data_IF_582997976824
#
_entry.id   IF_582997976824
#
_cell.length_a   1.000
_cell.length_b   1.000
_cell.length_c   1.000
_cell.angle_alpha   90.00
_cell.angle_beta   90.00
_cell.angle_gamma   90.00
#
_symmetry.space_group_name_H-M   'P 1'
#
loop_
_entity.id
_entity.type
_entity.pdbx_description
1 polymer ?
#
# COMPACT_ATOMS: atom_id res chain seq x y z
N UNK A 1 117.97 -71.11 128.39
CA UNK A 1 118.74 -70.26 127.43
C UNK A 1 118.97 -70.83 126.10
N UNK A 2 118.57 -71.39 125.21
CA UNK A 2 118.68 -71.68 123.88
C UNK A 2 119.35 -71.01 123.28
N UNK A 3 118.77 -69.32 122.91
CA UNK A 3 118.16 -68.83 121.85
C UNK A 3 119.79 -68.08 121.54
N UNK A 4 121.12 -67.77 122.21
CA UNK A 4 122.14 -66.80 121.79
C UNK A 4 123.31 -68.39 121.98
N UNK A 5 123.49 -68.77 122.47
CA UNK A 5 124.48 -70.06 122.79
C UNK A 5 123.88 -71.22 122.78
N UNK A 6 124.55 -72.33 121.96
CA UNK A 6 123.79 -73.57 122.13
C UNK A 6 124.40 -74.32 123.27
N UNK A 7 123.46 -75.55 123.82
CA UNK A 7 123.89 -76.35 124.68
C UNK A 7 125.20 -76.94 125.27
N UNK A 8 125.71 -77.22 124.05
CA UNK A 8 127.47 -77.79 123.62
C UNK A 8 128.43 -76.48 124.25
N UNK A 9 128.15 -75.36 123.33
CA UNK A 9 129.10 -73.97 123.91
C UNK A 9 129.14 -73.45 125.47
N UNK A 10 127.59 -73.48 125.81
CA UNK A 10 127.67 -73.22 127.39
C UNK A 10 128.12 -74.17 128.36
N UNK A 11 127.97 -75.22 127.77
CA UNK A 11 129.13 -76.76 128.78
C UNK A 11 130.73 -76.33 128.81
N UNK A 12 131.38 -75.37 127.72
CA UNK A 12 132.54 -75.18 127.24
C UNK A 12 133.05 -73.45 127.87
N UNK A 13 132.16 -73.04 127.86
CA UNK A 13 132.48 -71.18 128.22
C UNK A 13 131.70 -70.99 129.71
N UNK A 14 131.27 -72.30 130.64
CA UNK A 14 130.58 -72.01 132.41
C UNK A 14 131.90 -71.22 133.30
N UNK A 15 133.43 -71.27 132.67
CA UNK A 15 133.87 -70.53 133.74
C UNK A 15 134.24 -69.26 132.92
N UNK A 16 134.22 -68.76 131.89
CA UNK A 16 134.12 -67.51 131.22
C UNK A 16 132.78 -66.57 131.22
N UNK A 17 131.94 -66.22 131.92
CA UNK A 17 130.79 -65.51 132.55
C UNK A 17 130.80 -64.38 131.11
N UNK A 18 132.07 -63.23 130.51
CA UNK A 18 132.30 -62.23 130.28
C UNK A 18 132.08 -62.82 128.79
N UNK A 19 132.50 -63.93 128.11
CA UNK A 19 132.35 -64.11 126.87
C UNK A 19 131.10 -64.93 126.20
N UNK A 20 130.04 -65.22 127.94
CA UNK A 20 128.52 -65.64 127.88
C UNK A 20 127.91 -64.05 127.48
N UNK A 21 128.15 -63.35 128.28
CA UNK A 21 127.35 -62.06 128.66
C UNK A 21 127.64 -61.67 127.08
N UNK A 22 129.05 -60.80 126.26
CA UNK A 22 129.45 -60.75 125.53
C UNK A 22 128.45 -61.17 124.50
N UNK A 23 128.33 -62.39 124.24
CA UNK A 23 127.25 -62.97 123.25
C UNK A 23 126.03 -63.22 123.46
N UNK A 24 125.57 -62.76 124.68
CA UNK A 24 124.01 -62.24 124.63
C UNK A 24 124.03 -61.49 124.62
N UNK A 25 124.47 -60.29 124.73
CA UNK A 25 124.64 -58.61 124.39
C UNK A 25 124.54 -58.84 123.17
N UNK A 26 125.49 -59.34 122.21
CA UNK A 26 125.75 -59.22 120.51
C UNK A 26 124.40 -60.09 120.06
N UNK A 27 123.96 -61.05 120.00
CA UNK A 27 122.70 -61.63 119.49
C UNK A 27 121.24 -60.88 120.16
N UNK A 28 121.20 -60.12 121.20
CA UNK A 28 120.41 -58.95 121.74
C UNK A 28 120.44 -57.79 120.82
N UNK A 29 121.72 -57.17 121.06
CA UNK A 29 121.64 -56.33 119.85
C UNK A 29 121.33 -57.00 118.43
N UNK A 30 122.02 -57.22 118.49
CA UNK A 30 121.34 -58.14 116.62
C UNK A 30 120.17 -58.30 116.53
N UNK A 31 119.08 -59.08 117.30
CA UNK A 31 117.91 -59.47 117.33
C UNK A 31 116.81 -57.95 117.35
N UNK A 32 117.62 -56.96 118.13
CA UNK A 32 116.96 -56.21 118.48
C UNK A 32 117.19 -54.64 117.24
N UNK A 33 118.60 -55.00 116.63
CA UNK A 33 118.72 -54.49 114.96
C UNK A 33 117.60 -54.55 114.25
N UNK A 34 117.15 -56.13 114.41
CA UNK A 34 116.13 -56.92 113.54
C UNK A 34 115.12 -56.37 113.85
N UNK A 35 114.57 -56.28 115.10
CA UNK A 35 113.47 -55.94 115.32
C UNK A 35 113.21 -54.74 114.51
N UNK A 36 114.02 -53.76 115.29
CA UNK A 36 113.77 -52.39 114.52
C UNK A 36 114.00 -51.89 113.20
N UNK A 37 114.72 -52.91 112.72
CA UNK A 37 114.86 -52.71 111.04
C UNK A 37 113.56 -53.44 110.58
N UNK A 38 112.51 -54.64 111.21
CA UNK A 38 111.28 -55.34 111.26
C UNK A 38 110.07 -53.64 110.90
N UNK A 39 110.31 -53.06 112.18
CA UNK A 39 109.60 -52.01 112.66
C UNK A 39 109.33 -50.95 111.85
N UNK A 40 110.80 -50.45 111.33
CA UNK A 40 110.99 -49.54 110.71
C UNK A 40 110.17 -49.38 109.28
N UNK A 41 110.41 -50.97 108.47
CA UNK A 41 110.10 -51.34 107.32
C UNK A 41 108.48 -51.35 107.57
N UNK A 42 107.93 -52.44 108.30
CA UNK A 42 106.93 -52.27 108.46
C UNK A 42 106.06 -50.54 109.10
N UNK A 43 106.51 -49.57 109.52
CA UNK A 43 106.51 -48.14 109.14
C UNK A 43 106.15 -47.22 108.08
N UNK A 44 107.38 -47.76 106.69
CA UNK A 44 107.05 -47.48 105.85
C UNK A 44 106.19 -48.33 104.90
N UNK A 45 106.05 -49.57 104.99
CA UNK A 45 105.11 -50.73 104.48
C UNK A 45 104.33 -50.06 104.59
N UNK A 46 103.24 -49.22 106.35
CA UNK A 46 102.21 -48.79 106.27
C UNK A 46 102.23 -47.36 105.75
N UNK A 47 103.08 -46.72 106.07
CA UNK A 47 103.14 -45.44 105.34
C UNK A 47 102.63 -45.10 104.07
N UNK A 48 103.47 -46.48 102.97
CA UNK A 48 102.91 -46.09 101.93
C UNK A 48 101.77 -46.65 101.48
N UNK A 49 100.73 -47.77 102.05
CA UNK A 49 99.84 -48.59 101.92
C UNK A 49 99.04 -46.79 102.29
N UNK A 50 98.80 -46.28 103.02
CA UNK A 50 98.29 -44.85 103.62
C UNK A 50 98.77 -43.86 102.30
N UNK A 51 99.37 -43.48 102.19
CA UNK A 51 99.53 -42.88 101.34
C UNK A 51 98.55 -43.21 99.44
N UNK A 52 98.44 -44.80 99.33
CA UNK A 52 98.29 -45.29 97.96
C UNK A 52 97.03 -45.16 98.39
N UNK A 53 96.08 -45.57 99.71
CA UNK A 53 94.80 -45.08 99.56
C UNK A 53 93.86 -43.73 99.42
N UNK A 54 94.59 -42.75 100.08
CA UNK A 54 94.79 -41.70 100.04
C UNK A 54 94.55 -40.99 98.45
N UNK A 55 95.26 -41.19 98.01
CA UNK A 55 96.34 -41.57 96.10
C UNK A 55 94.45 -41.95 95.32
N UNK A 56 93.85 -43.49 96.04
CA UNK A 56 92.80 -43.90 95.17
C UNK A 56 91.68 -43.29 95.90
N UNK A 57 91.32 -42.43 97.18
CA UNK A 57 90.57 -42.30 97.32
C UNK A 57 89.74 -40.77 96.90
N UNK A 58 91.14 -40.04 96.58
CA UNK A 58 90.84 -38.77 95.56
C UNK A 58 90.64 -38.78 94.38
N UNK A 59 91.18 -40.54 93.57
CA UNK A 59 90.72 -40.53 92.62
C UNK A 59 89.18 -41.09 92.01
N UNK A 60 88.87 -42.04 93.47
CA UNK A 60 87.56 -42.21 93.62
C UNK A 60 86.33 -41.04 93.79
N UNK A 61 87.19 -39.85 94.23
CA UNK A 61 86.18 -38.89 94.40
C UNK A 61 86.15 -38.14 93.60
N UNK A 62 87.45 -37.79 92.80
CA UNK A 62 87.14 -37.02 90.79
C UNK A 62 86.27 -37.83 90.17
N UNK A 63 86.38 -38.80 90.05
CA UNK A 63 85.55 -39.88 89.34
C UNK A 63 84.04 -40.02 89.66
N UNK A 64 83.63 -40.32 90.50
CA UNK A 64 82.81 -40.06 91.42
C UNK A 64 81.93 -38.74 91.24
N UNK A 65 82.42 -37.38 91.11
CA UNK A 65 82.34 -36.22 90.82
C UNK A 65 81.88 -36.31 89.20
N UNK A 66 82.68 -36.31 88.32
CA UNK A 66 82.80 -36.70 86.92
C UNK A 66 81.56 -37.40 86.50
N UNK A 67 81.03 -38.18 87.08
CA UNK A 67 80.00 -39.69 87.07
C UNK A 67 78.54 -38.47 87.55
N UNK A 68 78.74 -37.92 88.42
CA UNK A 68 77.75 -36.89 88.81
C UNK A 68 77.21 -35.82 87.84
N UNK A 69 78.29 -35.12 87.52
CA UNK A 69 78.44 -34.18 86.45
C UNK A 69 77.56 -34.58 84.95
N UNK A 70 78.23 -35.74 84.82
CA UNK A 70 77.75 -36.25 83.37
C UNK A 70 76.31 -36.71 83.62
N UNK A 71 75.97 -37.34 84.58
CA UNK A 71 74.79 -37.76 84.57
C UNK A 71 73.49 -36.48 85.19
N UNK A 72 74.05 -35.19 85.71
CA UNK A 72 73.30 -34.44 85.44
C UNK A 72 72.85 -34.03 84.20
N UNK A 73 74.33 -33.58 83.39
CA UNK A 73 74.45 -33.48 81.59
C UNK A 73 73.46 -34.10 80.66
N UNK A 74 73.30 -35.52 81.08
CA UNK A 74 72.82 -36.27 80.50
C UNK A 74 71.16 -36.02 80.72
N UNK A 75 70.65 -36.23 82.40
CA UNK A 75 69.09 -35.79 82.63
C UNK A 75 68.93 -34.63 81.97
N UNK A 76 69.55 -33.54 81.78
CA UNK A 76 69.73 -32.01 80.62
C UNK A 76 69.06 -32.38 79.54
N UNK A 77 70.48 -33.02 78.93
CA UNK A 77 70.09 -33.60 77.58
C UNK A 77 68.70 -34.12 77.38
N UNK A 78 68.27 -35.14 77.78
CA UNK A 78 66.96 -35.97 78.31
C UNK A 78 65.57 -35.12 78.17
N UNK A 79 65.35 -34.07 79.08
CA UNK A 79 65.09 -33.22 79.11
C UNK A 79 64.65 -32.04 78.10
N UNK A 80 65.71 -31.31 77.32
CA UNK A 80 65.83 -31.05 76.22
C UNK A 80 65.17 -31.75 74.84
N UNK A 81 65.76 -33.02 74.75
CA UNK A 81 65.38 -33.86 74.01
C UNK A 81 63.72 -34.06 73.58
N UNK A 82 63.11 -34.36 74.51
CA UNK A 82 62.06 -34.81 74.73
C UNK A 82 61.07 -33.46 75.00
N UNK A 83 61.50 -32.56 75.09
CA UNK A 83 60.85 -31.32 74.69
C UNK A 83 60.48 -31.01 73.35
N UNK A 84 61.99 -31.11 72.52
CA UNK A 84 61.86 -31.20 71.14
C UNK A 84 61.21 -32.27 70.31
N UNK A 85 61.21 -33.21 70.88
CA UNK A 85 60.06 -34.36 70.44
C UNK A 85 58.53 -33.62 70.78
N UNK A 86 58.02 -33.09 71.58
CA UNK A 86 57.08 -32.08 72.13
C UNK A 86 56.49 -31.13 71.03
N UNK A 87 57.57 -30.28 71.10
CA UNK A 87 57.51 -29.15 69.72
C UNK A 87 57.51 -29.78 68.95
N UNK A 88 57.99 -31.12 68.19
CA UNK A 88 58.34 -31.40 66.83
C UNK A 88 56.73 -31.69 66.60
N UNK A 89 56.32 -32.68 67.33
CA UNK A 89 54.82 -33.52 67.31
C UNK A 89 53.51 -32.77 67.29
N UNK A 90 53.79 -31.09 68.19
CA UNK A 90 52.95 -30.41 68.18
C UNK A 90 53.10 -29.64 66.59
N UNK A 91 54.01 -29.02 65.94
CA UNK A 91 54.56 -28.78 64.99
C UNK A 91 53.57 -29.28 63.56
N UNK A 92 53.98 -30.75 63.93
CA UNK A 92 53.58 -31.66 62.61
C UNK A 92 52.10 -31.80 62.66
N UNK A 93 51.13 -31.44 64.40
CA UNK A 93 49.97 -31.72 63.81
C UNK A 93 49.12 -30.21 63.50
N UNK A 94 49.76 -29.28 63.66
CA UNK A 94 49.65 -28.01 63.14
C UNK A 94 49.63 -27.38 61.64
N UNK A 95 50.65 -28.20 60.73
CA UNK A 95 51.11 -28.78 59.82
C UNK A 95 49.81 -29.32 58.85
N UNK A 96 49.45 -30.42 59.89
CA UNK A 96 48.02 -31.13 59.39
C UNK A 96 46.77 -30.83 59.18
N UNK A 97 46.60 -29.89 60.10
CA UNK A 97 45.49 -28.86 59.96
C UNK A 97 45.44 -28.01 59.38
N UNK A 98 46.74 -27.08 59.02
CA UNK A 98 46.15 -26.21 57.79
C UNK A 98 46.80 -26.73 56.79
N UNK A 99 47.42 -28.27 56.31
CA UNK A 99 46.65 -28.90 55.01
C UNK A 99 44.99 -28.98 54.98
N UNK A 100 44.52 -29.62 55.86
CA UNK A 100 43.01 -29.84 56.03
C UNK A 100 42.42 -28.44 55.83
N UNK A 101 42.65 -27.43 56.41
CA UNK A 101 42.01 -26.30 55.95
C UNK A 101 42.03 -25.53 54.84
N UNK A 102 43.36 -25.81 54.18
CA UNK A 102 43.40 -25.07 52.41
C UNK A 102 42.79 -26.04 51.70
N UNK A 103 42.65 -27.70 51.90
CA UNK A 103 41.56 -28.14 51.06
C UNK A 103 40.50 -27.63 50.71
N UNK A 104 39.98 -27.80 52.28
CA UNK A 104 38.75 -26.70 52.75
C UNK A 104 38.14 -25.69 51.76
N UNK A 105 39.04 -24.83 51.35
CA UNK A 105 39.05 -23.77 50.87
C UNK A 105 39.08 -24.00 49.44
N UNK A 106 40.18 -24.52 49.01
CA UNK A 106 40.42 -25.01 47.80
C UNK A 106 39.17 -25.86 47.14
N UNK A 107 38.36 -26.61 47.80
CA UNK A 107 37.10 -27.28 47.92
C UNK A 107 36.10 -26.09 47.19
N UNK A 108 35.87 -24.93 48.57
CA UNK A 108 34.87 -24.06 48.50
C UNK A 108 35.10 -22.76 47.18
N UNK A 109 36.72 -22.64 46.87
CA UNK A 109 36.72 -21.71 45.60
C UNK A 109 36.13 -22.75 44.42
N UNK A 110 36.84 -23.95 44.41
CA UNK A 110 36.29 -24.91 43.23
C UNK A 110 34.60 -24.92 42.76
N UNK A 111 33.70 -24.68 44.07
CA UNK A 111 32.35 -24.84 44.07
C UNK A 111 31.67 -23.66 43.31
N UNK A 112 32.46 -22.31 44.09
CA UNK A 112 32.31 -20.51 43.99
C UNK A 112 32.65 -20.28 42.34
N UNK A 113 33.76 -21.40 41.67
CA UNK A 113 33.99 -21.15 40.19
C UNK A 113 32.70 -21.94 39.78
N UNK A 114 32.56 -23.14 39.76
CA UNK A 114 31.30 -23.30 39.08
C UNK A 114 29.96 -23.16 39.21
N UNK A 115 29.66 -22.05 40.23
CA UNK A 115 28.42 -21.16 40.85
C UNK A 115 28.62 -19.88 39.89
N UNK A 116 29.79 -19.40 39.71
CA UNK A 116 30.22 -17.80 38.68
C UNK A 116 30.57 -18.81 37.02
N UNK A 117 30.49 -19.89 36.69
CA UNK A 117 30.17 -20.34 35.20
C UNK A 117 28.43 -20.52 34.96
N UNK A 118 28.07 -20.93 35.77
CA UNK A 118 26.55 -20.96 35.49
C UNK A 118 25.86 -19.70 35.47
N UNK A 119 26.26 -18.89 36.42
CA UNK A 119 25.59 -17.37 36.16
C UNK A 119 26.28 -16.67 35.22
N UNK A 120 27.22 -16.64 34.70
CA UNK A 120 28.32 -16.37 33.24
C UNK A 120 27.48 -16.86 32.28
N UNK A 121 26.91 -18.53 32.09
CA UNK A 121 25.86 -18.87 31.14
C UNK A 121 24.57 -18.33 31.33
N UNK A 122 23.87 -18.20 32.08
CA UNK A 122 22.30 -17.70 32.31
C UNK A 122 22.45 -15.91 32.06
N UNK A 123 23.42 -15.27 32.27
CA UNK A 123 23.78 -14.05 31.70
C UNK A 123 23.48 -13.84 30.35
N UNK A 124 24.64 -14.67 29.62
CA UNK A 124 24.85 -14.47 28.18
C UNK A 124 23.35 -15.19 27.60
N UNK A 125 22.72 -16.24 27.67
CA UNK A 125 21.42 -16.55 27.58
C UNK A 125 20.47 -15.39 27.50
N UNK A 126 20.15 -14.57 28.61
CA UNK A 126 19.65 -13.55 28.58
C UNK A 126 20.43 -11.97 27.83
N UNK A 127 21.53 -11.91 27.56
CA UNK A 127 22.13 -10.95 27.19
C UNK A 127 21.03 -11.60 25.03
N UNK A 128 21.79 -13.05 25.26
CA UNK A 128 21.45 -13.11 23.60
C UNK A 128 19.83 -13.14 23.33
N UNK A 129 19.00 -13.07 24.33
CA UNK A 129 17.68 -13.11 24.29
C UNK A 129 17.15 -11.59 24.37
N UNK A 130 18.07 -10.59 24.67
CA UNK A 130 17.90 -9.14 24.90
C UNK A 130 18.54 -8.76 23.65
N UNK A 131 19.39 -8.84 22.71
CA UNK A 131 19.63 -8.80 21.31
C UNK A 131 18.28 -9.21 20.28
N UNK A 132 17.97 -10.15 20.79
CA UNK A 132 16.78 -10.54 19.38
C UNK A 132 15.45 -10.12 20.10
N UNK A 133 15.21 -9.26 20.96
CA UNK A 133 14.13 -8.16 21.51
C UNK A 133 13.99 -7.45 20.67
N UNK A 134 15.45 -6.85 21.01
CA UNK A 134 16.00 -5.23 20.16
C UNK A 134 15.90 -5.57 18.80
N UNK A 135 16.01 -6.02 18.15
CA UNK A 135 15.94 -6.51 16.82
C UNK A 135 14.24 -6.92 16.13
N UNK A 136 14.16 -7.38 17.05
CA UNK A 136 12.09 -7.67 16.99
C UNK A 136 10.97 -6.24 16.86
N UNK A 137 11.96 -5.55 18.00
CA UNK A 137 11.20 -3.88 18.36
C UNK A 137 11.99 -3.08 16.99
N UNK A 138 13.22 -3.08 16.67
CA UNK A 138 13.76 -2.31 15.41
C UNK A 138 12.71 -2.57 14.46
N UNK A 139 12.14 -4.40 14.28
CA UNK A 139 11.58 -4.09 12.93
C UNK A 139 10.72 -4.02 12.71
N UNK A 140 9.92 -4.21 13.90
CA UNK A 140 8.24 -3.19 14.31
C UNK A 140 8.38 -1.94 14.47
N UNK A 141 9.36 -1.27 14.86
CA UNK A 141 9.52 0.09 14.44
C UNK A 141 9.54 0.51 13.21
N UNK A 142 10.67 -0.05 11.87
CA UNK A 142 10.49 0.22 10.69
C UNK A 142 8.92 -0.25 9.88
N UNK A 143 7.89 -1.29 10.17
CA UNK A 143 6.76 -1.99 9.80
C UNK A 143 5.88 -0.40 10.31
N UNK A 144 5.71 -0.13 11.79
CA UNK A 144 5.07 0.93 12.38
C UNK A 144 5.27 2.36 11.55
N UNK A 145 6.20 2.48 10.80
CA UNK A 145 6.87 3.48 10.10
C UNK A 145 6.27 3.62 8.71
N UNK A 146 6.33 2.33 8.29
CA UNK A 146 6.07 2.31 6.60
C UNK A 146 4.27 2.30 6.70
N UNK A 147 3.44 1.81 7.75
CA UNK A 147 2.24 2.30 8.22
C UNK A 147 1.74 3.55 8.61
N UNK A 148 2.77 4.53 9.22
CA UNK A 148 2.63 5.87 9.15
C UNK A 148 2.28 6.60 8.43
N UNK A 149 3.93 6.22 7.20
CA UNK A 149 3.87 7.25 6.00
C UNK A 149 2.95 6.38 4.89
N UNK A 150 2.39 5.20 4.46
CA UNK A 150 1.37 5.14 4.40
C UNK A 150 -0.16 5.73 5.18
N UNK A 151 -0.08 6.01 5.81
CA UNK A 151 -1.87 6.89 6.42
C UNK A 151 -1.31 8.24 5.78
N UNK A 152 -0.08 8.73 5.53
CA UNK A 152 -0.03 10.49 5.43
C UNK A 152 -0.23 10.52 3.88
N UNK A 153 0.27 9.81 3.13
CA UNK A 153 0.16 9.83 2.04
C UNK A 153 -1.25 9.53 1.09
N UNK A 154 -1.81 8.77 2.19
CA UNK A 154 -3.41 8.56 1.73
C UNK A 154 -4.37 10.00 1.92
N UNK A 155 -3.88 10.46 3.57
CA UNK A 155 -4.68 11.92 3.55
C UNK A 155 -4.57 13.01 2.85
N UNK A 156 -3.10 13.00 2.41
CA UNK A 156 -2.58 14.11 1.21
C UNK A 156 -3.07 13.57 -0.12
N UNK A 157 -3.87 12.58 -0.56
CA UNK A 157 -4.51 11.96 -1.61
C UNK A 157 -5.72 12.48 -1.23
N UNK A 158 -6.27 12.02 -0.09
CA UNK A 158 -8.00 12.95 -0.20
C UNK A 158 -8.38 13.70 -0.27
N UNK A 159 -6.91 14.58 0.31
CA UNK A 159 -7.31 16.05 0.84
C UNK A 159 -7.12 16.57 -0.96
N UNK A 160 -6.42 16.28 -1.32
CA UNK A 160 -5.96 16.56 -3.04
C UNK A 160 -7.42 16.44 -3.83
N UNK A 161 -8.22 15.43 -3.60
CA UNK A 161 -9.55 14.93 -4.21
C UNK A 161 -10.47 15.84 -3.73
N UNK A 162 -10.64 16.34 -2.24
CA UNK A 162 -11.53 17.21 -2.00
C UNK A 162 -11.81 18.62 -2.57
N UNK A 163 -10.43 18.84 -2.94
CA UNK A 163 -9.82 20.21 -2.98
C UNK A 163 -10.55 20.49 -4.57
N UNK A 164 -10.22 19.45 -5.48
CA UNK A 164 -10.73 19.08 -6.65
C UNK A 164 -12.07 19.07 -7.19
N UNK A 165 -12.91 18.34 -5.94
CA UNK A 165 -14.41 18.03 -6.29
C UNK A 165 -14.79 19.04 -5.75
N UNK A 166 -14.42 20.30 -5.04
CA UNK A 166 -14.79 21.79 -4.50
C UNK A 166 -14.69 22.81 -5.39
N UNK A 167 -13.28 22.08 -5.96
CA UNK A 167 -13.23 23.26 -7.36
C UNK A 167 -14.64 22.98 -8.89
N UNK A 168 -14.68 21.65 -8.58
CA UNK A 168 -15.59 21.33 -9.68
C UNK A 168 -17.17 21.51 -9.56
N UNK A 169 -17.45 21.05 -7.71
CA UNK A 169 -18.74 22.15 -7.54
C UNK A 169 -19.03 23.25 -7.69
N UNK A 170 -18.17 23.90 -7.77
CA UNK A 170 -17.59 25.45 -7.85
C UNK A 170 -17.77 26.32 -9.16
N UNK A 171 -17.19 24.98 -9.97
CA UNK A 171 -17.75 25.26 -11.51
C UNK A 171 -18.75 24.84 -12.06
N UNK A 172 -19.65 23.73 -11.97
CA UNK A 172 -20.88 23.80 -11.93
C UNK A 172 -22.05 23.98 -11.20
N UNK A 173 -22.01 24.85 -10.14
CA UNK A 173 -22.77 26.36 -9.64
C UNK A 173 -22.65 27.45 -10.67
N UNK A 174 -21.02 27.72 -11.41
CA UNK A 174 -21.02 28.96 -11.92
C UNK A 174 -21.49 28.59 -13.69
N UNK A 175 -21.28 27.20 -13.72
CA UNK A 175 -22.14 26.58 -14.74
C UNK A 175 -23.55 26.43 -14.99
N UNK A 176 -24.11 26.27 -14.25
CA UNK A 176 -25.68 25.90 -13.28
C UNK A 176 -26.33 27.58 -13.58
N UNK A 177 -25.70 28.41 -13.23
CA UNK A 177 -26.19 30.00 -13.37
C UNK A 177 -25.60 30.51 -14.42
N UNK A 178 -24.99 30.19 -15.32
CA UNK A 178 -24.84 31.09 -16.68
C UNK A 178 -26.11 30.47 -17.42
N UNK A 179 -26.16 28.96 -16.86
CA UNK A 179 -27.43 28.76 -18.11
C UNK A 179 -28.83 28.81 -17.37
N UNK A 180 -29.03 28.90 -16.51
CA UNK A 180 -30.31 29.33 -16.03
C UNK A 180 -30.27 31.09 -16.84
N UNK A 181 -29.58 31.81 -16.69
CA UNK A 181 -29.14 33.51 -16.98
C UNK A 181 -29.73 33.07 -18.68
N UNK A 182 -29.24 32.30 -19.69
CA UNK A 182 -29.43 32.44 -20.80
C UNK A 182 -30.13 31.57 -21.23
N UNK A 183 -31.45 31.09 -20.60
CA UNK A 183 -32.69 30.81 -20.37
C UNK A 183 -33.22 31.25 -20.74
N UNK A 184 -33.25 32.26 -19.28
CA UNK A 184 -34.10 33.59 -19.23
C UNK A 184 -33.92 34.41 -20.12
N UNK A 185 -32.72 34.84 -21.00
CA UNK A 185 -32.39 35.75 -21.59
C UNK A 185 -33.07 34.68 -23.37
N UNK A 186 -33.20 33.74 -22.93
CA UNK A 186 -33.88 33.25 -24.43
C UNK A 186 -35.60 33.27 -24.59
N UNK A 187 -35.88 33.17 -23.34
CA UNK A 187 -37.25 33.11 -22.85
C UNK A 187 -37.78 34.34 -23.44
N UNK A 188 -37.08 35.53 -22.71
CA UNK A 188 -37.52 37.20 -23.03
C UNK A 188 -37.38 37.11 -24.41
N UNK A 189 -36.48 36.99 -25.02
CA UNK A 189 -36.35 37.18 -26.29
C UNK A 189 -37.60 36.44 -27.17
N UNK A 190 -37.81 34.98 -26.74
CA UNK A 190 -39.10 34.58 -27.66
C UNK A 190 -40.18 35.29 -27.65
N UNK A 191 -40.58 36.08 -26.30
CA UNK A 191 -42.10 36.46 -26.07
C UNK A 191 -41.72 37.95 -26.48
N UNK A 192 -40.88 38.39 -26.55
CA UNK A 192 -40.50 40.01 -27.76
C UNK A 192 -40.78 39.24 -29.22
N UNK A 193 -39.90 38.24 -29.58
CA UNK A 193 -40.87 37.61 -30.80
C UNK A 193 -41.92 37.28 -31.11
N UNK A 194 -43.03 36.98 -30.52
CA UNK A 194 -44.18 36.43 -30.64
C UNK A 194 -45.18 37.72 -30.40
N UNK A 195 -44.68 38.34 -29.59
CA UNK A 195 -45.20 39.52 -29.56
C UNK A 195 -45.48 40.86 -30.75
N UNK A 196 -43.92 40.49 -31.47
CA UNK A 196 -43.90 41.43 -32.76
C UNK A 196 -44.37 40.53 -33.69
N UNK A 197 -44.87 39.08 -34.11
CA UNK A 197 -45.31 38.12 -34.84
C UNK A 197 -46.59 38.75 -34.46
N UNK A 198 -47.73 39.00 -33.91
CA UNK A 198 -48.58 39.33 -33.10
C UNK A 198 -49.17 40.90 -33.65
N UNK A 199 -48.01 41.73 -33.87
CA UNK A 199 -47.94 43.17 -33.97
C UNK A 199 -48.09 42.63 -35.69
N UNK A 200 -47.24 42.33 -36.18
CA UNK A 200 -46.92 42.47 -37.89
C UNK A 200 -48.35 41.44 -38.66
N UNK A 201 -49.17 40.63 -37.66
CA UNK A 201 -50.70 39.92 -38.12
C UNK A 201 -51.65 41.07 -37.53
N UNK A 202 -51.53 42.01 -37.13
CA UNK A 202 -52.11 42.78 -36.97
C UNK A 202 -52.05 43.87 -37.96
N UNK A 203 -51.33 44.43 -38.13
CA UNK A 203 -50.73 45.54 -39.03
C UNK A 203 -51.20 44.62 -40.52
N UNK A 204 -51.25 43.15 -40.86
CA UNK A 204 -51.08 42.82 -42.38
C UNK A 204 -53.10 42.51 -42.06
N UNK A 205 -53.69 42.67 -41.03
CA UNK A 205 -54.73 41.96 -41.44
C UNK A 205 -55.72 43.87 -41.23
N UNK A 206 -55.23 45.11 -40.87
CA UNK A 206 -55.44 46.16 -41.27
C UNK A 206 -55.37 46.76 -42.76
N UNK A 207 -54.06 46.22 -43.28
CA UNK A 207 -53.50 46.25 -44.29
C UNK A 207 -54.85 45.83 -45.70
N UNK A 208 -54.67 44.07 -45.29
CA UNK A 208 -55.99 43.79 -46.06
C UNK A 208 -57.14 44.48 -45.81
N UNK A 209 -57.94 44.18 -44.62
CA UNK A 209 -59.32 45.26 -44.94
C UNK A 209 -59.32 46.76 -45.95
N UNK A 210 -57.95 47.28 -45.33
CA UNK A 210 -57.90 48.35 -46.32
C UNK A 210 -57.52 47.86 -48.07
N UNK A 211 -56.94 46.78 -48.53
CA UNK A 211 -57.03 46.27 -49.63
C UNK A 211 -58.66 45.65 -50.16
N UNK A 212 -58.96 45.24 -49.39
CA UNK A 212 -61.26 44.82 -49.54
C UNK A 212 -61.97 46.09 -49.62
N UNK A 213 -61.47 47.35 -48.84
CA UNK A 213 -61.65 48.22 -49.01
C UNK A 213 -61.75 49.07 -50.32
N UNK A 214 -60.24 49.02 -50.61
CA UNK A 214 -60.13 49.36 -52.12
C UNK A 214 -60.68 48.75 -53.41
N UNK A 215 -61.15 47.25 -53.06
CA UNK A 215 -61.39 46.64 -53.93
C UNK A 215 -63.15 46.73 -54.20
N UNK A 216 -63.76 46.83 -53.02
CA UNK A 216 -65.44 47.28 -52.91
C UNK A 216 -65.28 48.47 -53.35
N UNK A 217 -64.88 49.53 -53.44
CA UNK A 217 -65.21 51.02 -53.87
C UNK A 217 -64.41 50.99 -55.67
N UNK A 218 -63.64 50.18 -55.58
CA UNK A 218 -63.42 49.99 -57.16
C UNK A 218 -64.71 49.03 -58.13
N UNK A 219 -64.90 48.06 -57.18
CA UNK A 219 -66.42 47.08 -57.72
C UNK A 219 -67.34 48.06 -57.87
N UNK A 220 -67.55 49.40 -57.18
CA UNK A 220 -68.46 50.04 -56.61
C UNK A 220 -68.50 51.06 -57.96
N UNK A 221 -67.46 51.38 -58.34
CA UNK A 221 -66.82 52.41 -59.51
C UNK A 221 -67.21 51.84 -60.58
N UNK A 222 -66.79 50.41 -60.19
CA UNK A 222 -67.29 49.47 -61.94
C UNK A 222 -68.60 49.66 -61.79
N UNK A 223 -69.41 49.57 -61.19
CA UNK A 223 -71.03 49.49 -61.10
C UNK A 223 -71.75 50.29 -61.74
N UNK A 224 -71.27 52.26 -60.89
CA UNK A 224 -71.50 53.22 -61.51
C UNK A 224 -71.21 53.59 -62.75
N UNK A 225 -70.11 53.08 -63.01
CA UNK A 225 -69.84 52.82 -64.49
C UNK A 225 -70.10 52.61 -65.83
N UNK A 226 -70.86 51.07 -65.55
CA UNK A 226 -71.66 50.77 -65.96
C UNK A 226 -73.41 50.81 -65.92
N UNK A 227 -74.05 51.18 -64.69
CA UNK A 227 -75.21 52.18 -64.94
C UNK A 227 -75.00 53.73 -65.88
N UNK A 228 -73.79 54.35 -65.79
CA UNK A 228 -73.34 55.56 -67.05
C UNK A 228 -73.72 54.91 -68.13
N UNK A 229 -72.88 54.13 -68.57
CA UNK A 229 -72.82 53.29 -69.64
C UNK A 229 -74.72 52.49 -70.02
N UNK A 230 -74.87 52.02 -69.24
CA UNK A 230 -76.24 51.78 -69.14
C UNK A 230 -77.11 53.29 -69.76
N UNK A 231 -77.29 54.30 -69.17
CA UNK A 231 -77.47 55.46 -69.18
C UNK A 231 -77.30 55.97 -70.65
N UNK A 232 -75.93 55.91 -71.11
CA UNK A 232 -75.60 56.30 -72.06
C UNK A 232 -76.38 55.45 -73.75
N UNK A 233 -76.23 54.38 -73.17
CA UNK A 233 -76.99 53.29 -74.36
C UNK A 233 -78.76 53.71 -74.60
N UNK A 234 -79.10 53.97 -73.19
CA UNK A 234 -80.45 54.55 -73.45
C UNK A 234 -81.04 55.57 -74.11
N UNK A 235 -79.75 56.90 -73.99
CA UNK A 235 -79.50 57.86 -74.73
C UNK A 235 -79.27 57.82 -76.17
N UNK A 236 -78.43 57.23 -76.45
CA UNK A 236 -77.89 56.49 -77.98
C UNK A 236 -79.29 56.16 -78.16
N UNK A 237 -80.20 55.31 -78.16
CA UNK A 237 -81.68 54.56 -78.53
C UNK A 237 -82.58 55.74 -78.75
N UNK A 238 -82.59 56.05 -77.53
CA UNK A 238 -83.84 57.85 -78.08
C UNK A 238 -83.03 58.58 -79.43
N UNK A 239 -81.45 58.98 -79.09
CA UNK A 239 -80.98 59.53 -79.80
C UNK A 239 -81.69 59.05 -81.55
N UNK A 240 -81.14 57.66 -81.90
CA UNK A 240 -81.49 56.89 -82.96
C UNK A 240 -83.19 56.80 -83.11
N UNK A 241 -83.86 56.70 -81.97
CA UNK A 241 -85.40 56.85 -82.17
C UNK A 241 -85.59 58.25 -82.70
N UNK A 242 -85.26 59.03 -82.47
CA UNK A 242 -85.49 60.80 -82.64
C UNK A 242 -84.92 60.82 -84.36
N UNK A 243 -83.90 60.79 -84.29
CA UNK A 243 -83.57 60.21 -86.04
C UNK A 243 -83.83 59.71 -86.86
N UNK A 244 -84.70 58.81 -86.39
CA UNK A 244 -85.71 58.05 -87.16
C UNK A 244 -87.32 58.75 -87.53
N UNK A 245 -87.45 59.16 -86.25
CA UNK A 245 -88.96 59.97 -86.33
C UNK A 245 -88.84 61.14 -87.15
N UNK A 246 -87.61 62.03 -86.78
CA UNK A 246 -87.10 63.19 -88.03
C UNK A 246 -86.87 62.93 -89.42
N UNK A 247 -86.12 61.38 -89.55
CA UNK A 247 -85.94 60.86 -91.02
C UNK A 247 -87.40 60.59 -91.96
N UNK A 248 -88.86 60.06 -90.65
CA UNK A 248 -89.78 59.11 -90.76
C UNK A 248 -90.51 60.74 -91.52
N UNK A 249 -90.54 61.91 -90.61
CA UNK A 249 -90.58 63.41 -90.95
C UNK A 249 -90.54 63.60 -92.32
N UNK A 250 -89.26 63.94 -92.49
CA UNK A 250 -88.66 64.55 -93.82
C UNK A 250 -89.26 63.71 -94.85
N UNK A 251 -89.42 62.30 -94.73
CA UNK A 251 -90.09 61.17 -95.89
C UNK A 251 -91.53 61.53 -96.02
N UNK A 252 -92.51 61.90 -95.20
CA UNK A 252 -93.52 62.18 -95.12
C UNK A 252 -93.63 63.88 -95.27
N UNK A 253 -92.82 64.71 -95.44
CA UNK A 253 -92.72 65.70 -95.96
C UNK A 253 -92.07 66.09 -97.51
N UNK A 254 -91.26 65.12 -97.86
CA UNK A 254 -90.79 65.08 -98.82
C UNK A 254 -91.77 64.51 -100.11
N UNK A 255 -92.41 63.15 -99.68
CA UNK A 255 -93.93 62.82 -100.52
C UNK A 255 -95.03 63.52 -100.34
N UNK A 256 -95.11 64.41 -99.23
CA UNK A 256 -96.07 65.79 -99.25
C UNK A 256 -95.87 66.36 -100.64
N UNK A 257 -94.24 67.46 -100.87
CA UNK A 257 -93.89 67.90 -101.75
C UNK A 257 -93.73 67.44 -102.88
N UNK A 258 -93.65 66.14 -103.17
CA UNK A 258 -93.30 65.47 -104.70
C UNK A 258 -94.69 65.15 -104.97
N UNK A 259 -96.03 65.64 -103.84
CA UNK A 259 -97.41 65.97 -104.72
C UNK A 259 -97.60 67.16 -105.02
N UNK A 260 -97.43 68.41 -104.21
CA UNK A 260 -96.96 69.57 -104.58
C UNK A 260 -96.40 70.05 -105.78
N UNK A 261 -95.68 69.28 -106.07
CA UNK A 261 -94.91 69.11 -107.38
C UNK A 261 -95.57 68.87 -108.40
N UNK A 262 -95.90 67.94 -108.53
CA UNK A 262 -97.01 67.10 -109.52
C UNK A 262 -98.34 68.08 -110.05
N UNK A 263 -98.53 68.90 -108.57
CA UNK A 263 -100.01 69.65 -108.80
C UNK A 263 -99.38 70.74 -109.66
N UNK A 264 -98.32 71.17 -108.90
CA UNK A 264 -97.54 72.38 -109.67
C UNK A 264 -97.65 72.43 -111.23
N UNK A 265 -96.95 70.88 -111.50
CA UNK A 265 -96.46 70.73 -112.48
C UNK A 265 -97.95 70.51 -113.98
N UNK A 266 -98.82 69.96 -113.13
CA UNK A 266 -100.17 69.74 -113.85
C UNK A 266 -101.09 71.68 -113.84
N UNK A 267 -100.49 72.46 -113.29
CA UNK A 267 -100.93 73.71 -112.89
C UNK A 267 -100.04 74.12 -114.34
N UNK A 268 -98.54 73.96 -114.72
CA UNK A 268 -98.08 74.45 -115.28
C UNK A 268 -98.34 74.46 -116.64
N UNK A 269 -98.26 72.76 -117.08
CA UNK A 269 -98.82 72.80 -118.60
C UNK A 269 -100.11 73.24 -118.67
N UNK A 270 -101.21 73.70 -117.90
CA UNK A 270 -102.07 74.13 -118.51
C UNK A 270 -101.84 75.56 -118.30
N UNK A 271 -100.62 76.04 -118.01
CA UNK A 271 -100.59 77.80 -117.88
C UNK A 271 -99.64 77.95 -119.21
N UNK A 272 -98.61 76.87 -120.28
CA UNK A 272 -98.33 76.48 -121.14
C UNK A 272 -99.65 76.72 -122.48
N UNK A 273 -100.34 75.73 -121.96
CA UNK A 273 -101.63 75.56 -122.89
C UNK A 273 -101.99 76.42 -123.31
N UNK A 274 -102.08 77.57 -122.14
CA UNK A 274 -103.01 79.24 -122.12
C UNK A 274 -102.26 79.64 -122.72
N UNK A 275 -101.09 79.73 -122.63
CA UNK A 275 -100.33 80.96 -123.59
C UNK A 275 -100.17 81.31 -124.89
N UNK A 276 -100.18 79.67 -125.70
CA UNK A 276 -99.97 79.65 -127.23
C UNK A 276 -100.76 80.93 -127.65
N UNK A 277 -102.04 81.34 -127.66
CA UNK A 277 -103.05 81.88 -128.37
C UNK A 277 -102.50 83.36 -128.61
N UNK A 278 -101.69 83.82 -127.23
CA UNK A 278 -101.90 85.82 -127.86
C UNK A 278 -100.69 85.98 -127.64
N UNK A 279 -99.64 86.03 -128.15
CA UNK A 279 -98.05 86.79 -128.58
C UNK A 279 -97.67 87.01 -130.03
N UNK A 280 -98.64 87.33 -130.77
CA UNK A 280 -98.15 88.08 -131.94
C UNK A 280 -98.07 89.69 -132.08
N UNK A 281 -96.29 89.73 -130.90
CA UNK A 281 -96.19 90.61 -130.05
C UNK A 281 -94.74 91.42 -130.51
N UNK A 282 -93.92 91.25 -131.00
CA UNK A 282 -92.58 91.32 -131.30
C UNK A 282 -91.47 90.61 -130.31
N UNK A 283 -90.44 89.58 -131.25
CA UNK A 283 -88.79 90.17 -131.40
C UNK A 283 -88.36 90.97 -130.29
N UNK A 284 -86.83 90.38 -129.65
CA UNK A 284 -86.28 89.34 -129.74
C UNK A 284 -84.58 89.92 -129.00
N UNK A 285 -84.15 88.63 -128.86
CA UNK A 285 -83.01 88.74 -127.83
C UNK A 285 -82.51 89.33 -127.25
N UNK A 286 -81.91 87.65 -125.88
CA UNK A 286 -80.54 87.33 -125.83
C UNK A 286 -79.76 88.48 -124.68
N UNK A 287 -78.90 88.24 -123.70
CA UNK A 287 -78.50 86.89 -123.59
C UNK A 287 -78.37 86.34 -122.07
N UNK A 288 -78.78 85.02 -121.52
CA UNK A 288 -77.44 84.42 -121.08
C UNK A 288 -76.29 84.67 -120.17
N UNK A 289 -75.77 84.28 -119.05
CA UNK A 289 -75.27 83.16 -119.08
C UNK A 289 -74.71 82.01 -117.98
N UNK A 290 -74.57 80.93 -117.68
CA UNK A 290 -74.46 79.64 -117.01
C UNK A 290 -73.46 79.97 -115.86
N UNK A 291 -73.59 78.96 -114.82
CA UNK A 291 -72.71 78.59 -113.31
C UNK A 291 -72.05 77.61 -113.81
N UNK A 292 -70.86 77.17 -113.04
CA UNK A 292 -70.23 75.58 -112.60
C UNK A 292 -69.41 75.99 -111.84
N UNK A 293 -68.85 75.19 -111.03
CA UNK A 293 -69.17 73.47 -109.91
C UNK A 293 -68.03 73.00 -108.96
N UNK A 294 -68.39 72.30 -108.67
CA UNK A 294 -68.00 70.93 -107.76
C UNK A 294 -66.51 70.83 -107.51
N UNK A 295 -65.83 70.01 -106.49
CA UNK A 295 -65.75 68.41 -105.83
C UNK A 295 -64.69 68.41 -104.32
N UNK A 296 -64.77 67.81 -103.55
CA UNK A 296 -65.07 66.80 -102.92
C UNK A 296 -63.67 65.94 -103.03
N UNK A 297 -63.36 65.27 -101.62
CA UNK A 297 -62.56 64.06 -101.04
C UNK A 297 -62.02 64.60 -99.95
N UNK A 298 -61.38 63.50 -98.82
CA UNK A 298 -61.68 62.14 -98.32
C UNK A 298 -61.16 61.33 -97.27
N UNK A 299 -61.36 60.35 -96.92
CA UNK A 299 -60.41 59.62 -96.23
C UNK A 299 -59.85 59.77 -94.36
N UNK A 300 -59.53 58.86 -93.51
CA UNK A 300 -59.86 57.48 -93.37
C UNK A 300 -59.61 56.92 -91.47
N UNK A 301 -60.09 55.94 -90.90
CA UNK A 301 -59.62 54.69 -90.07
C UNK A 301 -58.98 54.73 -88.62
N UNK A 302 -58.56 53.97 -87.85
CA UNK A 302 -59.92 53.00 -86.83
C UNK A 302 -59.58 52.68 -85.87
N UNK A 303 -59.04 51.43 -85.39
CA UNK A 303 -59.77 50.70 -84.22
C UNK A 303 -58.99 49.91 -83.36
N UNK A 304 -59.45 49.48 -81.98
CA UNK A 304 -59.80 48.84 -81.08
C UNK A 304 -58.54 48.08 -80.28
N UNK A 305 -58.67 46.79 -79.09
CA UNK A 305 -58.47 46.75 -77.80
C UNK A 305 -58.28 45.28 -77.71
N UNK A 306 -58.50 44.75 -76.51
CA UNK A 306 -57.62 43.77 -75.36
C UNK A 306 -58.13 42.45 -75.43
N UNK A 307 -56.87 41.28 -75.04
CA UNK A 307 -57.20 40.48 -73.77
C UNK A 307 -56.45 38.48 -74.29
N UNK A 308 -56.04 38.29 -73.64
CA UNK A 308 -56.09 36.79 -72.29
C UNK A 308 -55.62 35.17 -72.96
N UNK A 309 -55.00 35.21 -72.45
CA UNK A 309 -55.04 33.50 -71.65
C UNK A 309 -53.71 31.90 -72.01
N UNK A 310 -54.23 31.05 -71.23
CA UNK A 310 -53.77 29.46 -71.62
C UNK A 310 -52.90 29.05 -70.97
N UNK A 311 -52.63 27.48 -70.36
CA UNK A 311 -51.87 26.69 -69.70
C UNK A 311 -51.31 25.51 -69.45
N UNK A 312 -50.30 24.54 -68.94
CA UNK A 312 -50.22 23.69 -68.66
C UNK A 312 -49.80 22.02 -69.12
N UNK A 313 -48.86 21.37 -68.78
CA UNK A 313 -48.78 20.12 -68.58
C UNK A 313 -47.47 18.99 -68.39
N UNK A 314 -47.62 18.04 -67.29
CA UNK A 314 -47.08 16.60 -67.77
C UNK A 314 -46.39 15.66 -66.58
N UNK A 315 -46.05 14.86 -66.63
CA UNK A 315 -45.28 14.00 -65.48
C UNK A 315 -45.07 12.21 -65.78
N UNK A 316 -44.10 11.56 -65.84
CA UNK A 316 -44.20 10.13 -65.52
C UNK A 316 -43.04 9.85 -64.67
N UNK A 317 -42.80 8.37 -64.44
CA UNK A 317 -41.78 7.61 -63.47
C UNK A 317 -41.45 6.08 -64.18
N UNK A 318 -39.88 6.07 -63.99
CA UNK A 318 -39.41 4.68 -64.56
C UNK A 318 -39.05 3.23 -63.67
N UNK A 319 -39.07 2.15 -64.40
CA UNK A 319 -38.27 1.07 -63.49
C UNK A 319 -36.89 0.77 -63.94
N UNK A 320 -36.38 -0.36 -63.47
CA UNK A 320 -34.87 -1.18 -63.77
C UNK A 320 -34.43 -2.28 -64.33
N UNK A 321 -33.72 -3.08 -64.95
CA UNK A 321 -32.53 -3.40 -64.08
C UNK A 321 -30.89 -4.05 -64.17
N UNK A 322 -30.05 -4.31 -63.65
CA UNK A 322 -28.88 -5.38 -63.31
C UNK A 322 -27.53 -4.25 -64.38
N UNK A 323 -26.73 -4.36 -63.72
CA UNK A 323 -25.59 -4.39 -64.58
C UNK A 323 -23.85 -3.59 -63.20
N UNK A 324 -23.85 -4.41 -62.53
CA UNK A 324 -22.62 -3.88 -61.20
C UNK A 324 -21.51 -3.64 -61.63
N UNK A 325 -20.68 -2.66 -61.66
CA UNK A 325 -19.83 -2.00 -61.55
C UNK A 325 -19.18 -1.31 -60.24
N UNK A 326 -18.26 -0.88 -60.07
CA UNK A 326 -17.79 -0.49 -59.03
C UNK A 326 -18.58 0.93 -58.98
N UNK A 327 -18.41 1.60 -60.30
CA UNK A 327 -19.04 3.15 -60.75
C UNK A 327 -20.79 2.86 -60.22
N UNK A 328 -21.13 1.13 -60.85
CA UNK A 328 -22.49 1.50 -60.82
C UNK A 328 -23.20 1.71 -58.98
N UNK A 329 -22.25 1.20 -58.21
CA UNK A 329 -22.64 1.29 -56.37
C UNK A 329 -22.57 2.61 -56.24
N UNK A 330 -21.83 4.04 -56.99
CA UNK A 330 -21.92 5.11 -56.63
C UNK A 330 -23.18 5.94 -57.61
N UNK A 331 -23.36 5.25 -58.75
CA UNK A 331 -24.99 5.44 -59.09
C UNK A 331 -26.15 5.23 -58.72
N UNK A 332 -26.10 3.82 -57.97
CA UNK A 332 -27.51 2.96 -57.42
C UNK A 332 -27.83 3.90 -56.23
N UNK A 333 -26.49 4.36 -55.60
CA UNK A 333 -26.45 5.25 -54.18
C UNK A 333 -27.72 6.84 -54.34
N UNK A 334 -27.32 7.05 -55.89
CA UNK A 334 -27.95 8.52 -56.07
C UNK A 334 -29.12 7.82 -57.05
N UNK A 335 -29.62 6.49 -57.26
CA UNK A 335 -30.57 6.50 -58.07
C UNK A 335 -32.26 6.05 -57.15
N UNK A 336 -31.49 5.74 -55.95
CA UNK A 336 -32.13 5.81 -54.60
C UNK A 336 -32.97 7.09 -54.07
N UNK A 337 -32.47 8.06 -54.68
CA UNK A 337 -32.58 9.27 -53.75
C UNK A 337 -32.23 9.98 -53.04
N UNK A 338 -31.03 9.54 -52.58
CA UNK A 338 -30.03 10.02 -51.69
C UNK A 338 -29.19 10.78 -52.41
N UNK A 339 -29.16 12.15 -51.98
CA UNK A 339 -28.57 13.79 -52.15
C UNK A 339 -27.11 13.50 -51.48
N UNK A 340 -26.42 13.82 -51.85
CA UNK A 340 -24.73 13.66 -51.99
C UNK A 340 -24.74 14.20 -50.33
N UNK A 341 -25.54 14.74 -49.65
CA UNK A 341 -25.64 15.05 -48.41
C UNK A 341 -26.18 13.84 -47.28
N UNK A 342 -27.35 13.14 -47.66
CA UNK A 342 -27.30 12.50 -46.97
C UNK A 342 -26.19 11.42 -46.87
N UNK A 343 -25.31 11.18 -48.05
CA UNK A 343 -24.15 10.21 -48.16
C UNK A 343 -23.29 10.38 -47.15
N UNK A 344 -22.50 12.09 -47.08
CA UNK A 344 -22.12 12.35 -46.73
C UNK A 344 -22.47 12.11 -45.02
N UNK A 345 -23.48 12.40 -44.63
CA UNK A 345 -24.06 12.37 -43.43
C UNK A 345 -23.78 10.64 -42.80
N UNK A 346 -23.88 9.84 -43.89
CA UNK A 346 -23.82 8.64 -43.40
C UNK A 346 -22.85 8.17 -43.38
N UNK A 347 -21.62 8.75 -43.86
CA UNK A 347 -20.09 8.51 -43.69
C UNK A 347 -20.02 9.42 -42.55
N UNK A 348 -19.60 10.13 -42.39
CA UNK A 348 -20.09 10.93 -41.00
C UNK A 348 -20.26 10.54 -39.75
N UNK A 349 -21.76 9.83 -39.89
CA UNK A 349 -22.33 8.59 -38.47
C UNK A 349 -21.51 7.52 -38.38
N UNK A 350 -21.13 6.49 -39.51
CA UNK A 350 -19.83 5.56 -39.61
C UNK A 350 -18.59 6.40 -39.11
N UNK A 351 -17.74 7.63 -39.58
CA UNK A 351 -16.36 7.79 -38.61
C UNK A 351 -16.87 7.67 -37.45
N UNK A 352 -18.36 8.87 -36.87
CA UNK A 352 -18.17 8.73 -35.13
C UNK A 352 -18.58 7.57 -34.91
N UNK A 353 -19.22 6.74 -35.01
CA UNK A 353 -19.14 5.04 -34.68
C UNK A 353 -18.30 4.44 -34.00
N UNK A 354 -17.24 4.73 -35.49
CA UNK A 354 -15.63 4.49 -35.05
C UNK A 354 -14.98 5.04 -33.87
N UNK A 355 -15.33 6.38 -33.69
CA UNK A 355 -14.68 6.93 -32.85
C UNK A 355 -14.97 6.28 -31.75
N UNK A 356 -16.58 6.36 -31.27
CA UNK A 356 -16.97 5.92 -30.27
C UNK A 356 -16.60 4.37 -29.92
N UNK A 357 -16.15 3.56 -30.86
CA UNK A 357 -16.04 2.08 -30.84
C UNK A 357 -14.66 1.80 -29.94
N UNK A 358 -13.73 2.74 -30.55
CA UNK A 358 -12.53 2.82 -30.40
C UNK A 358 -12.59 3.69 -28.85
N UNK A 359 -13.24 4.61 -28.85
CA UNK A 359 -13.30 4.84 -27.36
C UNK A 359 -13.32 4.17 -26.17
N UNK A 360 -14.56 3.56 -26.39
CA UNK A 360 -14.91 2.03 -25.72
C UNK A 360 -14.32 0.93 -25.18
N UNK A 361 -13.11 0.55 -26.56
CA UNK A 361 -12.04 -0.21 -26.67
C UNK A 361 -11.13 0.02 -25.70
N UNK A 362 -10.66 1.09 -25.59
CA UNK A 362 -9.84 1.85 -24.96
C UNK A 362 -9.69 1.69 -23.50
N UNK A 363 -11.10 1.87 -22.78
CA UNK A 363 -12.07 2.18 -21.47
C UNK A 363 -11.89 0.53 -20.97
N UNK A 364 -12.52 0.03 -22.09
CA UNK A 364 -12.39 -1.84 -21.99
C UNK A 364 -10.73 -2.40 -21.38
N UNK A 365 -9.42 -1.87 -22.32
CA UNK A 365 -8.59 -2.21 -22.29
C UNK A 365 -7.99 -1.56 -21.11
N UNK A 366 -8.41 -0.19 -20.46
CA UNK A 366 -7.84 0.09 -19.02
C UNK A 366 -8.74 -0.70 -17.76
N UNK A 367 -9.85 -1.29 -18.21
CA UNK A 367 -10.41 -1.94 -16.72
C UNK A 367 -9.76 -3.19 -16.74
N UNK A 368 -9.05 -3.39 -17.69
CA UNK A 368 -8.72 -5.24 -18.06
C UNK A 368 -6.77 -5.24 -17.66
N UNK A 369 -6.35 -3.94 -17.99
CA UNK A 369 -4.92 -3.51 -17.29
C UNK A 369 -5.32 -3.39 -15.65
N UNK A 370 -6.08 -2.34 -15.57
CA UNK A 370 -6.51 -2.38 -13.27
C UNK A 370 -6.93 -4.01 -13.33
N UNK A 371 -7.80 -5.00 -14.15
CA UNK A 371 -7.83 -5.79 -13.46
C UNK A 371 -6.99 -6.84 -13.22
N UNK A 372 -5.80 -6.67 -13.91
CA UNK A 372 -4.79 -7.75 -14.22
C UNK A 372 -3.62 -7.16 -13.56
N UNK A 373 -3.46 -6.00 -13.15
CA UNK A 373 -2.91 -5.61 -11.64
C UNK A 373 -3.25 -6.31 -10.38
N UNK A 374 -4.35 -5.67 -10.27
CA UNK A 374 -5.50 -6.24 -8.73
C UNK A 374 -4.96 -7.95 -9.29
N UNK A 375 -5.15 -8.70 -9.98
CA UNK A 375 -4.60 -10.16 -10.18
C UNK A 375 -3.31 -10.24 -9.53
N UNK A 376 -2.52 -9.85 -9.81
CA UNK A 376 -0.80 -9.61 -9.64
C UNK A 376 -0.67 -9.40 -8.14
N UNK A 377 -0.81 -8.04 -7.81
CA UNK A 377 -1.19 -8.13 -6.37
C UNK A 377 -1.62 -8.90 -5.04
N UNK A 378 -2.68 -9.47 -5.83
CA UNK A 378 -3.07 -10.46 -4.90
C UNK A 378 -2.52 -11.71 -5.12
N UNK A 379 -1.85 -11.92 -6.42
CA UNK A 379 -1.01 -13.30 -6.50
C UNK A 379 -0.03 -13.61 -5.45
N UNK A 380 1.05 -12.14 -5.54
CA UNK A 380 1.93 -11.96 -4.35
C UNK A 380 1.55 -12.13 -3.22
N UNK A 381 0.41 -11.89 -2.67
CA UNK A 381 0.16 -11.70 -0.90
C UNK A 381 -0.64 -13.20 -0.84
N UNK A 382 -1.21 -13.74 -1.95
CA UNK A 382 -1.31 -15.53 -1.49
C UNK A 382 0.35 -16.51 -2.17
N UNK A 383 1.06 -15.80 -2.30
CA UNK A 383 2.13 -16.39 -2.36
C UNK A 383 2.64 -16.31 -0.86
N UNK A 384 2.61 -15.04 -0.78
CA UNK A 384 3.35 -15.07 0.81
C UNK A 384 2.56 -15.93 1.99
N UNK A 385 0.72 -15.54 1.96
CA UNK A 385 0.31 -16.71 3.14
C UNK A 385 0.81 -18.02 2.71
N UNK A 386 1.00 -18.62 1.61
CA UNK A 386 1.54 -20.15 1.17
C UNK A 386 2.96 -20.42 1.91
N UNK A 387 4.32 -19.36 1.73
CA UNK A 387 5.10 -19.40 2.45
C UNK A 387 4.68 -19.39 4.16
N UNK A 388 3.88 -18.66 4.18
CA UNK A 388 3.33 -19.05 6.44
C UNK A 388 3.04 -20.15 6.64
N UNK A 389 2.17 -20.54 5.97
CA UNK A 389 1.04 -22.05 5.92
C UNK A 389 1.95 -23.06 6.45
N UNK A 390 3.25 -23.31 4.96
CA UNK A 390 4.39 -23.85 4.63
C UNK A 390 5.54 -24.03 6.18
N UNK A 391 5.57 -22.92 6.77
CA UNK A 391 6.35 -22.74 7.98
C UNK A 391 5.12 -23.36 9.18
N UNK A 392 4.34 -23.09 9.16
CA UNK A 392 3.27 -23.55 10.29
C UNK A 392 3.12 -25.42 9.87
N UNK A 393 3.05 -25.55 8.40
CA UNK A 393 3.59 -26.81 8.71
C UNK A 393 4.55 -27.83 8.74
N UNK A 394 5.35 -27.67 9.11
CA UNK A 394 6.90 -27.37 9.24
C UNK A 394 6.83 -27.97 10.23
N UNK A 395 6.68 -26.50 11.25
CA UNK A 395 6.36 -26.57 12.75
C UNK A 395 5.32 -27.58 13.54
N UNK A 396 4.58 -28.01 12.91
CA UNK A 396 3.25 -28.88 13.31
C UNK A 396 4.22 -30.25 13.40
N UNK A 397 5.12 -30.24 11.95
CA UNK A 397 5.57 -31.91 11.73
C UNK A 397 7.19 -32.01 12.69
N UNK A 398 7.46 -30.70 13.10
CA UNK A 398 8.93 -30.88 14.00
C UNK A 398 8.31 -31.13 15.41
N UNK A 399 6.80 -30.46 15.98
CA UNK A 399 6.31 -30.90 16.99
C UNK A 399 5.76 -32.00 16.94
N UNK A 400 4.87 -32.61 15.98
CA UNK A 400 4.54 -34.18 15.93
C UNK A 400 6.09 -35.29 16.48
N UNK A 401 7.01 -34.94 15.55
CA UNK A 401 8.57 -35.87 15.77
C UNK A 401 8.70 -36.10 17.19
N UNK A 402 9.05 -34.94 17.72
CA UNK A 402 9.23 -34.37 19.54
C UNK A 402 8.05 -35.26 20.11
N UNK A 403 7.14 -35.31 20.02
CA UNK A 403 5.79 -36.03 20.59
C UNK A 403 6.16 -37.54 20.12
N UNK A 404 6.36 -38.04 19.24
CA UNK A 404 6.38 -39.42 18.90
C UNK A 404 7.70 -39.54 19.66
N UNK A 405 9.07 -38.86 19.50
CA UNK A 405 10.53 -39.60 20.45
C UNK A 405 10.08 -39.16 21.50
N UNK A 406 9.41 -38.42 22.59
CA UNK A 406 8.87 -38.66 23.41
C UNK A 406 7.94 -39.97 24.05
N UNK A 407 6.85 -40.68 23.53
CA UNK A 407 6.46 -41.46 23.23
C UNK A 407 7.04 -42.54 23.31
N UNK A 408 8.19 -42.72 22.62
CA UNK A 408 9.29 -43.91 22.08
C UNK A 408 9.79 -44.23 23.48
N UNK A 409 10.37 -42.72 24.34
CA UNK A 409 11.16 -42.74 25.25
C UNK A 409 10.54 -42.90 26.51
N UNK A 410 9.18 -42.51 26.67
CA UNK A 410 8.24 -43.18 27.63
C UNK A 410 7.92 -44.45 27.91
N UNK A 411 7.75 -45.12 26.34
CA UNK A 411 7.93 -46.83 26.33
C UNK A 411 9.10 -47.48 26.90
N UNK A 412 10.11 -46.60 27.21
CA UNK A 412 11.20 -47.62 27.05
C UNK A 412 11.33 -47.48 28.44
N UNK A 413 10.79 -46.37 29.54
CA UNK A 413 10.97 -45.94 30.64
C UNK A 413 10.19 -46.88 31.37
N UNK A 414 8.94 -46.94 31.08
CA UNK A 414 7.90 -47.82 31.02
C UNK A 414 8.26 -49.47 31.28
N UNK A 415 8.67 -50.11 30.29
CA UNK A 415 9.72 -51.43 30.00
C UNK A 415 10.56 -51.60 31.05
N UNK A 416 11.56 -50.41 31.42
CA UNK A 416 12.43 -50.56 32.38
C UNK A 416 12.09 -50.85 34.22
N UNK A 417 10.97 -49.95 34.19
CA UNK A 417 10.13 -50.13 35.34
C UNK A 417 9.52 -51.09 35.16
N UNK A 418 9.09 -52.20 34.40
CA UNK A 418 8.56 -52.75 34.26
C UNK A 418 9.38 -54.29 34.78
N UNK A 419 10.69 -54.31 34.49
CA UNK A 419 11.61 -54.65 33.97
C UNK A 419 12.33 -54.94 36.18
N UNK A 420 12.75 -53.70 36.36
CA UNK A 420 13.30 -53.61 37.81
C UNK A 420 11.91 -53.86 38.72
N UNK A 421 11.00 -53.69 38.44
CA UNK A 421 9.80 -54.18 39.29
C UNK A 421 9.62 -55.68 39.42
N UNK A 422 10.13 -56.47 38.32
CA UNK A 422 9.90 -58.10 38.21
C UNK A 422 11.56 -58.69 39.29
N UNK A 423 12.41 -58.05 38.85
CA UNK A 423 13.43 -57.76 39.47
C UNK A 423 13.15 -57.70 41.08
N UNK A 424 12.77 -56.89 41.48
CA UNK A 424 12.45 -56.29 43.03
C UNK A 424 11.55 -57.67 43.40
N UNK A 425 10.39 -58.12 42.63
CA UNK A 425 9.69 -58.82 43.15
C UNK A 425 10.37 -60.40 43.35
N UNK A 426 11.33 -60.49 42.50
CA UNK A 426 12.51 -61.87 42.84
C UNK A 426 13.52 -61.78 43.91
N UNK A 427 13.84 -60.47 43.92
CA UNK A 427 14.66 -60.51 45.47
C UNK A 427 13.83 -60.50 46.58
N UNK A 428 12.54 -60.02 46.92
CA UNK A 428 12.17 -59.70 47.61
C UNK A 428 11.54 -61.50 48.38
N UNK A 429 11.46 -62.19 47.21
CA UNK A 429 10.84 -63.92 47.28
C UNK A 429 12.24 -64.65 47.95
N UNK A 430 13.63 -64.00 47.19
CA UNK A 430 15.12 -64.94 47.86
C UNK A 430 15.35 -64.41 49.16
N UNK A 431 14.91 -63.00 49.61
CA UNK A 431 14.96 -62.66 50.89
C UNK A 431 14.35 -63.20 51.84
N UNK A 432 13.11 -63.07 51.22
CA UNK A 432 11.79 -64.28 51.90
C UNK A 432 12.01 -65.96 52.13
N UNK A 433 12.91 -66.21 51.51
CA UNK A 433 13.60 -67.44 51.88
C UNK A 433 14.90 -68.00 52.12
N UNK A 434 15.64 -66.92 52.46
CA UNK A 434 16.90 -66.89 53.11
C UNK A 434 16.62 -66.34 54.67
N UNK A 435 15.62 -65.71 54.52
CA UNK A 435 14.97 -65.16 56.22
C UNK A 435 14.53 -66.36 56.66
N UNK A 436 13.93 -67.39 56.01
CA UNK A 436 13.35 -68.58 56.53
C UNK A 436 14.54 -69.44 57.21
N UNK A 437 15.15 -69.56 55.89
CA UNK A 437 16.29 -70.74 56.78
C UNK A 437 17.18 -70.34 57.54
N UNK A 438 17.80 -68.93 57.57
CA UNK A 438 18.16 -67.96 59.04
C UNK A 438 17.57 -68.71 60.43
N UNK A 439 15.72 -68.67 60.33
CA UNK A 439 14.89 -68.59 61.28
C UNK A 439 14.60 -70.19 61.78
N UNK A 440 15.14 -71.21 60.85
CA UNK A 440 15.27 -72.32 60.81
C UNK A 440 16.63 -72.97 61.24
N UNK A 441 17.85 -72.90 60.70
CA UNK A 441 19.22 -72.44 61.58
C UNK A 441 18.89 -71.99 63.00
N UNK A 442 18.37 -70.96 63.20
CA UNK A 442 17.94 -70.53 64.38
C UNK A 442 17.53 -71.18 66.16
N UNK A 443 16.67 -72.37 65.11
CA UNK A 443 16.41 -73.47 66.09
C UNK A 443 16.40 -74.73 65.99
N UNK A 444 17.79 -74.86 65.40
CA UNK A 444 18.66 -76.12 65.39
C UNK A 444 19.84 -76.17 66.53
#
# INVERSE_FOLDING_TARGET
MPLFISEEELSRLSNDAVMVAERADAYIRETYGELEAAKTKADADAITAEQSCSLLEQKLLSISRELSDLHAENAQLQSSLDERVAELAQAQAQKHQLHLQSIGKDGEIERLTMELLEVRKSKKQFLDIIEQKDSEISDKNTAIKTYLDKIVSLTDNAAQKDARLSESEAELVRAQATCTRLSQELCSSKEVATANEERFSAELSTANKLVELYKESSEEWSRKAGELEGVIKALELRLGQVENDCKDRIEKEVSARNQLEKETAYLKEKFEKCKAETEAGRKANELNILPHGNFTMETCISPYDANDMVEDNHVLLPDIPIGVSETALAASLLGDGWSPAKLYAKYQEAVDALRHERLGRKEAESTLQRVLCELEEKAVFLMDERAEYEKMCEAYSAINKKLQNSASERSKMEKMIQELKADLMTRERDNSLAQKAISDLEKQ
#
